data_IF_290443345663
#
_entry.id   IF_290443345663
#
_cell.length_a   1.000
_cell.length_b   1.000
_cell.length_c   1.000
_cell.angle_alpha   90.00
_cell.angle_beta   90.00
_cell.angle_gamma   90.00
#
_symmetry.space_group_name_H-M   'P 1'
#
loop_
_entity.id
_entity.type
_entity.pdbx_description
1 polymer ?
#
# COMPACT_ATOMS: atom_id res chain seq x y z
N UNK A 1 -18.26 -19.36 1.67
CA UNK A 1 -17.55 -18.03 1.41
C UNK A 1 -16.16 -19.04 1.46
N UNK A 2 -14.44 -18.49 1.06
CA UNK A 2 -13.25 -19.31 0.73
C UNK A 2 -12.57 -18.62 2.22
N UNK A 3 -13.04 -18.70 3.68
CA UNK A 3 -12.96 -18.02 4.83
C UNK A 3 -12.05 -18.62 5.99
N UNK A 4 -10.87 -19.52 5.59
CA UNK A 4 -10.54 -20.19 6.42
C UNK A 4 -9.05 -19.93 6.39
N UNK A 5 -8.53 -20.30 7.36
CA UNK A 5 -6.81 -19.91 7.70
C UNK A 5 -6.41 -18.48 7.47
N UNK A 6 -6.63 -17.51 8.13
CA UNK A 6 -6.21 -16.59 8.22
C UNK A 6 -4.37 -16.90 7.69
N UNK A 7 -4.26 -15.64 7.15
CA UNK A 7 -2.41 -15.19 7.32
C UNK A 7 -2.08 -14.24 7.74
N UNK A 8 -0.57 -14.38 8.81
CA UNK A 8 -0.40 -13.12 9.26
C UNK A 8 0.65 -12.37 8.98
N UNK A 9 0.29 -11.18 8.42
CA UNK A 9 1.44 -10.42 8.19
C UNK A 9 2.98 -10.38 9.23
N UNK A 10 4.21 -10.26 8.39
CA UNK A 10 5.15 -10.87 8.72
C UNK A 10 6.40 -9.88 8.52
N UNK A 11 7.15 -9.01 9.63
CA UNK A 11 8.27 -8.14 9.69
C UNK A 11 7.84 -6.97 9.08
N UNK A 12 8.50 -6.30 8.00
CA UNK A 12 8.06 -4.41 7.61
C UNK A 12 6.98 -4.47 6.67
N UNK A 13 6.74 -3.69 6.38
CA UNK A 13 5.64 -3.03 4.48
C UNK A 13 6.97 -2.76 4.15
N UNK A 14 6.67 -2.69 2.91
CA UNK A 14 7.29 -1.57 1.92
C UNK A 14 6.74 -0.88 0.59
N UNK A 15 6.59 0.13 0.42
CA UNK A 15 6.81 0.67 -1.05
C UNK A 15 8.03 0.27 -2.08
N UNK A 16 7.55 -0.49 -2.77
CA UNK A 16 8.46 -0.67 -4.26
C UNK A 16 8.52 -0.04 -5.17
N UNK A 17 8.81 0.18 -6.54
CA UNK A 17 9.01 1.16 -7.47
C UNK A 17 9.93 -0.19 -9.12
N UNK A 18 8.92 -0.59 -10.48
CA UNK A 18 9.07 -0.72 -11.25
C UNK A 18 9.34 -2.27 -10.44
N UNK A 19 9.56 -2.64 -9.61
CA UNK A 19 9.74 -4.39 -9.50
C UNK A 19 10.71 -4.27 -9.18
N UNK A 20 11.54 -3.26 -8.58
CA UNK A 20 12.83 -3.23 -8.49
C UNK A 20 13.34 -3.49 -6.48
N UNK A 21 13.70 -4.37 -6.09
CA UNK A 21 13.78 -4.55 -4.85
C UNK A 21 14.73 -4.00 -4.34
N UNK A 22 15.89 -2.92 -4.77
CA UNK A 22 16.46 -2.06 -4.25
C UNK A 22 16.18 -0.94 -4.07
N UNK A 23 14.91 -0.83 -5.28
CA UNK A 23 14.12 0.55 -4.93
C UNK A 23 13.11 0.20 -3.22
N UNK A 24 13.09 -0.57 -2.54
CA UNK A 24 12.41 -0.68 -1.45
C UNK A 24 12.45 0.37 -0.52
N UNK A 25 11.20 0.72 0.14
CA UNK A 25 11.44 1.64 1.56
C UNK A 25 10.39 1.16 2.30
N UNK A 26 11.07 0.40 3.41
CA UNK A 26 10.69 -0.57 4.38
C UNK A 26 9.95 0.61 5.19
N UNK A 27 8.66 0.01 5.81
CA UNK A 27 8.61 1.17 7.34
C UNK A 27 7.35 0.01 8.24
N UNK A 28 7.32 0.30 8.95
CA UNK A 28 7.04 -0.18 10.46
C UNK A 28 5.04 0.17 10.19
N UNK A 29 4.33 -0.98 9.80
CA UNK A 29 3.11 -0.74 9.65
C UNK A 29 2.43 -0.89 11.31
N UNK A 30 2.99 -1.96 12.03
CA UNK A 30 2.58 -2.44 13.37
C UNK A 30 3.10 -1.29 14.42
N UNK A 31 4.34 -0.18 14.43
CA UNK A 31 4.89 0.29 15.36
C UNK A 31 3.85 2.08 15.12
N UNK A 32 3.54 2.09 13.82
CA UNK A 32 2.87 3.12 13.07
C UNK A 32 1.20 2.96 13.25
N UNK A 33 0.48 1.76 14.15
CA UNK A 33 -0.99 1.44 14.55
C UNK A 33 -1.48 1.56 12.91
N UNK A 34 -1.10 0.93 12.02
CA UNK A 34 -1.22 0.68 11.11
C UNK A 34 -1.55 -1.05 10.65
N UNK A 35 -1.87 -1.90 11.90
CA UNK A 35 -2.41 -3.01 11.61
C UNK A 35 -2.77 -3.38 12.86
N UNK A 36 -4.40 -4.14 12.70
CA UNK A 36 -5.07 -4.75 13.23
C UNK A 36 -5.61 -5.79 12.88
N UNK A 37 -5.61 -6.70 13.99
CA UNK A 37 -6.88 -7.82 13.74
C UNK A 37 -8.34 -7.71 14.69
N UNK A 38 -8.44 -6.66 14.73
CA UNK A 38 -9.96 -6.71 16.09
C UNK A 38 -11.18 -5.90 14.96
N UNK A 39 -12.10 -7.07 15.22
CA UNK A 39 -13.48 -7.01 14.05
C UNK A 39 -13.14 -7.74 12.91
N UNK A 40 -12.45 -7.98 12.51
CA UNK A 40 -11.67 -8.60 11.30
C UNK A 40 -12.73 -9.91 11.02
N UNK A 41 -13.09 -9.83 9.54
CA UNK A 41 -13.72 -10.80 9.10
C UNK A 41 -13.29 -11.48 7.78
N UNK A 42 -12.42 -13.00 8.11
CA UNK A 42 -12.83 -13.42 9.07
C UNK A 42 -11.93 -13.24 10.34
N UNK A 43 -12.69 -14.05 11.40
CA UNK A 43 -12.34 -13.42 12.39
C UNK A 43 -10.87 -13.97 12.78
N UNK A 44 -9.92 -12.96 13.29
CA UNK A 44 -8.41 -13.45 13.76
C UNK A 44 -7.54 -13.49 12.53
N UNK A 45 -7.79 -12.78 11.34
CA UNK A 45 -6.97 -11.83 9.72
C UNK A 45 -6.76 -10.84 10.23
N UNK A 46 -5.74 -10.13 9.61
CA UNK A 46 -5.21 -8.92 9.82
C UNK A 46 -5.62 -8.08 8.53
N UNK A 47 -5.14 -7.23 8.92
CA UNK A 47 -5.61 -5.71 8.05
C UNK A 47 -4.10 -5.10 8.36
N UNK A 48 -3.31 -4.42 7.44
CA UNK A 48 -2.89 -3.04 7.18
C UNK A 48 -3.11 -2.15 6.47
N UNK A 49 -3.46 -0.69 6.66
CA UNK A 49 -3.60 0.17 6.19
C UNK A 49 -2.83 0.40 4.73
N UNK A 50 -3.68 1.12 3.91
CA UNK A 50 -3.04 1.58 2.49
C UNK A 50 -1.72 2.99 3.02
N UNK A 51 -0.70 2.96 2.99
CA UNK A 51 0.79 3.50 3.10
C UNK A 51 0.38 4.28 2.04
N UNK A 52 -0.17 4.23 1.30
CA UNK A 52 -0.14 5.38 -0.19
C UNK A 52 -1.20 6.65 0.24
N UNK A 53 -0.44 8.11 0.29
CA UNK A 53 -1.33 8.65 0.36
C UNK A 53 -2.04 9.56 -0.90
N UNK A 54 -2.58 10.50 -0.65
CA UNK A 54 -3.65 10.89 -1.60
C UNK A 54 -2.27 12.26 -2.36
N UNK A 55 -2.36 12.43 -3.68
CA UNK A 55 -1.32 13.04 -4.79
C UNK A 55 -1.10 14.81 -3.85
N UNK A 56 -2.53 15.13 -3.29
CA UNK A 56 -3.34 16.69 -3.61
C UNK A 56 -2.96 16.21 -1.23
N UNK A 57 -2.13 15.70 -0.80
CA UNK A 57 -1.93 16.13 0.84
C UNK A 57 -1.30 17.35 1.12
N UNK A 58 -0.13 17.68 0.02
CA UNK A 58 0.40 18.87 0.44
C UNK A 58 -0.37 20.25 0.42
N UNK A 59 -1.13 20.15 -0.21
CA UNK A 59 -2.06 21.36 -0.47
C UNK A 59 -3.51 20.75 0.49
N UNK A 60 -3.69 19.59 0.39
CA UNK A 60 -4.84 19.45 1.89
C UNK A 60 -5.00 19.18 2.88
N UNK A 61 -3.71 18.40 3.51
CA UNK A 61 -3.54 18.19 4.66
C UNK A 61 -3.17 16.52 4.72
N UNK A 62 -1.96 15.98 5.11
CA UNK A 62 -2.19 14.56 4.92
C UNK A 62 -3.52 13.68 5.88
N UNK A 63 -4.33 13.04 5.17
CA UNK A 63 -4.74 12.45 6.26
C UNK A 63 -4.37 10.95 7.18
N UNK A 64 -3.11 10.93 6.73
CA UNK A 64 -1.93 10.39 8.21
C UNK A 64 -0.65 10.86 7.45
N UNK A 65 0.35 10.64 8.53
CA UNK A 65 1.55 10.74 8.07
C UNK A 65 2.23 9.87 7.23
N UNK A 66 2.47 10.25 6.29
CA UNK A 66 3.05 9.67 4.92
C UNK A 66 4.16 8.95 5.30
N UNK A 67 4.80 7.65 4.87
CA UNK A 67 5.74 7.11 5.22
C UNK A 67 7.04 7.21 4.21
N UNK A 68 6.82 8.37 3.47
CA UNK A 68 7.95 9.29 2.22
C UNK A 68 7.42 10.61 1.77
N UNK A 69 8.01 11.26 1.22
CA UNK A 69 8.08 12.76 0.96
C UNK A 69 8.42 12.53 -0.74
N UNK A 70 7.60 13.45 -1.27
CA UNK A 70 7.10 14.27 -2.69
C UNK A 70 8.11 14.92 -3.17
N UNK A 71 8.51 14.73 -4.37
CA UNK A 71 9.63 15.63 -5.19
C UNK A 71 9.09 17.11 -4.98
N UNK A 72 9.90 17.94 -5.23
CA UNK A 72 9.48 19.38 -5.33
C UNK A 72 8.92 19.38 -7.15
N UNK A 73 9.60 18.15 -7.80
CA UNK A 73 8.46 19.07 -9.00
C UNK A 73 7.40 17.81 -8.93
N UNK A 74 6.93 16.77 -8.08
CA UNK A 74 5.67 16.46 -8.22
C UNK A 74 4.74 17.38 -7.71
N UNK A 75 5.59 18.17 -6.24
CA UNK A 75 4.32 19.19 -5.72
C UNK A 75 3.69 20.06 -6.85
N UNK A 76 4.59 20.53 -7.71
CA UNK A 76 4.54 21.46 -8.59
C UNK A 76 3.39 21.09 -9.77
N UNK A 77 3.83 19.55 -10.09
CA UNK A 77 2.50 18.78 -10.92
C UNK A 77 1.46 19.02 -10.34
N UNK A 78 0.95 18.29 -8.90
CA UNK A 78 -0.04 18.18 -8.37
C UNK A 78 -0.84 19.44 -8.61
N UNK A 79 -0.40 20.30 -7.94
CA UNK A 79 -1.15 21.91 -7.61
C UNK A 79 -1.38 22.46 -9.66
N UNK A 80 -0.99 21.75 -10.39
CA UNK A 80 -1.48 22.10 -11.63
C UNK A 80 -0.68 23.36 -12.34
N UNK A 81 0.83 23.93 -11.48
CA UNK A 81 1.54 24.56 -12.02
C UNK A 81 2.25 24.23 -13.11
N UNK A 82 2.88 22.97 -13.46
CA UNK A 82 3.41 22.25 -14.38
C UNK A 82 3.04 20.88 -15.14
N UNK A 83 2.89 20.75 -16.11
CA UNK A 83 2.64 19.56 -16.85
C UNK A 83 3.73 18.31 -16.27
N UNK A 84 2.94 17.62 -15.95
CA UNK A 84 4.44 16.24 -15.42
C UNK A 84 5.15 15.76 -16.12
N UNK A 85 6.11 15.09 -15.86
CA UNK A 85 6.70 14.06 -16.37
C UNK A 85 6.38 12.95 -15.69
N UNK A 86 6.21 11.47 -16.61
CA UNK A 86 6.19 9.93 -15.75
C UNK A 86 7.34 10.22 -14.39
N UNK A 87 6.78 9.72 -13.36
CA UNK A 87 7.95 8.49 -12.40
C UNK A 87 8.27 9.86 -11.55
N UNK A 88 7.82 11.29 -11.65
CA UNK A 88 8.15 12.45 -10.42
C UNK A 88 7.29 11.88 -9.06
N UNK A 89 6.05 11.29 -9.32
CA UNK A 89 5.35 11.72 -7.95
C UNK A 89 5.73 9.71 -7.34
N UNK A 90 6.92 9.70 -6.46
CA UNK A 90 7.04 8.00 -6.23
C UNK A 90 5.70 7.85 -5.01
N UNK A 91 5.89 8.59 -4.36
CA UNK A 91 4.54 8.10 -2.77
C UNK A 91 3.70 8.10 -3.20
N UNK A 92 2.78 8.99 -3.38
CA UNK A 92 1.23 8.70 -4.17
C UNK A 92 1.51 8.06 -5.31
N UNK A 93 2.05 8.22 -6.03
CA UNK A 93 2.34 6.59 -7.04
C UNK A 93 1.37 7.90 -8.69
N UNK A 94 1.32 9.26 -8.06
CA UNK A 94 0.43 10.19 -9.17
C UNK A 94 1.56 10.35 -10.56
N UNK A 95 0.95 9.83 -11.30
CA UNK A 95 1.82 10.56 -12.85
C UNK A 95 3.06 9.53 -12.76
N UNK A 96 3.45 8.10 -11.39
CA UNK A 96 4.20 7.50 -11.54
C UNK A 96 3.84 6.30 -12.66
N UNK A 97 5.05 5.86 -13.21
CA UNK A 97 4.80 5.29 -14.94
C UNK A 97 4.35 5.33 -15.72
N UNK A 98 4.30 4.74 -16.81
CA UNK A 98 3.88 5.20 -18.54
C UNK A 98 2.44 5.63 -18.77
N UNK A 99 2.02 5.60 -19.95
CA UNK A 99 0.72 5.97 -20.17
C UNK A 99 -0.69 5.29 -19.80
N UNK A 100 -0.32 3.84 -19.26
CA UNK A 100 -1.48 3.02 -18.71
C UNK A 100 -1.14 2.01 -17.84
N UNK A 101 0.05 2.12 -16.92
CA UNK A 101 0.42 1.55 -15.76
C UNK A 101 0.84 2.33 -14.78
N UNK A 102 0.38 2.52 -13.28
CA UNK A 102 1.36 3.04 -12.37
C UNK A 102 2.44 1.83 -11.87
N UNK A 103 3.52 2.41 -11.71
CA UNK A 103 4.55 1.29 -11.21
C UNK A 103 4.93 1.16 -9.93
N UNK A 104 3.89 2.25 -8.81
CA UNK A 104 4.31 1.94 -7.17
C UNK A 104 3.14 0.56 -6.62
N UNK A 105 4.34 -0.28 -5.79
CA UNK A 105 3.81 -1.39 -5.18
C UNK A 105 3.94 -1.22 -3.52
N UNK A 106 2.81 -2.00 -3.17
CA UNK A 106 2.85 -2.13 -1.91
C UNK A 106 3.38 -3.81 -1.33
N UNK A 107 3.92 -3.77 -0.91
CA UNK A 107 4.82 -4.80 -0.35
C UNK A 107 4.76 -5.80 0.89
N UNK A 108 3.82 -6.50 1.18
CA UNK A 108 3.69 -7.80 2.10
C UNK A 108 5.14 -8.55 2.17
N UNK A 109 5.08 -9.38 3.51
CA UNK A 109 5.19 -10.75 3.74
C UNK A 109 4.28 -11.56 4.48
N UNK A 110 3.88 -12.66 4.18
CA UNK A 110 2.96 -13.13 4.53
C UNK A 110 3.43 -14.51 5.21
N UNK A 111 2.96 -15.04 6.74
CA UNK A 111 3.31 -16.10 7.29
C UNK A 111 2.51 -17.46 6.55
N UNK A 112 3.28 -18.16 5.98
CA UNK A 112 2.28 -19.76 5.65
C UNK A 112 2.46 -20.87 7.32
N UNK A 113 0.94 -20.94 7.47
CA UNK A 113 0.95 -21.92 8.53
C UNK A 113 1.98 -23.24 8.71
N UNK A 114 2.70 -23.07 9.76
CA UNK A 114 3.44 -23.92 9.55
C UNK A 114 3.34 -25.67 9.36
N UNK A 115 1.84 -26.07 9.75
CA UNK A 115 1.28 -27.38 10.14
C UNK A 115 -0.01 -27.33 9.00
N UNK A 116 0.52 -26.68 7.68
CA UNK A 116 -0.23 -26.71 6.68
C UNK A 116 -0.10 -27.64 5.45
N UNK A 117 -0.75 -28.95 5.58
CA UNK A 117 -0.53 -29.84 4.16
C UNK A 117 -0.16 -29.58 3.12
N UNK A 118 0.64 -30.26 2.39
CA UNK A 118 1.29 -29.81 0.99
C UNK A 118 -0.44 -30.02 0.35
N UNK A 119 -0.62 -28.58 -0.91
CA UNK A 119 -1.45 -29.07 -1.82
C UNK A 119 -2.30 -27.92 -2.67
N UNK A 120 -3.02 -27.55 -3.44
CA UNK A 120 -3.74 -26.35 -4.01
C UNK A 120 -3.97 -26.07 -3.00
N UNK A 121 -4.28 -24.64 -3.47
CA UNK A 121 -4.30 -23.42 -2.53
C UNK A 121 -5.05 -22.51 -3.18
N UNK A 122 -6.04 -21.68 -2.71
CA UNK A 122 -6.51 -20.50 -3.20
C UNK A 122 -5.90 -19.19 -2.44
N UNK A 123 -5.39 -18.17 -2.60
CA UNK A 123 -5.22 -17.14 -1.84
C UNK A 123 -6.52 -16.31 -2.10
N UNK A 124 -7.16 -15.67 -0.69
CA UNK A 124 -8.28 -14.54 -1.19
C UNK A 124 -7.33 -13.75 -0.16
N UNK A 125 -7.26 -12.40 -1.40
CA UNK A 125 -6.71 -10.94 -0.78
C UNK A 125 -8.35 -10.18 -0.46
N UNK A 126 -8.24 -9.21 0.18
CA UNK A 126 -9.40 -7.68 0.34
C UNK A 126 -8.80 -6.60 0.32
N UNK A 127 -9.23 -5.68 -0.11
CA UNK A 127 -8.70 -4.52 -0.01
C UNK A 127 -10.08 -3.63 0.10
N UNK A 128 -10.09 -2.68 0.81
CA UNK A 128 -11.42 -1.80 1.40
C UNK A 128 -10.64 -0.57 0.56
N UNK A 129 -11.39 0.37 0.26
CA UNK A 129 -10.91 1.83 0.51
C UNK A 129 -11.26 2.47 1.34
N UNK A 130 -10.49 3.95 1.59
CA UNK A 130 -11.14 4.81 2.64
C UNK A 130 -11.71 5.75 2.28
N UNK A 131 -11.22 6.53 1.05
CA UNK A 131 -11.46 7.38 0.47
C UNK A 131 -12.98 8.11 -0.02
N UNK A 132 -13.37 6.70 -1.04
CA UNK A 132 -14.68 6.56 -1.83
C UNK A 132 -15.63 5.42 -0.84
N UNK A 133 -16.97 5.79 -0.81
CA UNK A 133 -17.49 4.63 -0.92
C UNK A 133 -17.56 3.32 -1.93
N UNK A 134 -17.68 2.23 -1.20
CA UNK A 134 -17.68 1.01 -1.77
C UNK A 134 -18.68 0.80 -2.31
N UNK A 135 -19.67 0.35 -3.65
CA UNK A 135 -21.03 -0.35 -3.23
C UNK A 135 -20.34 -1.59 -3.56
#
# INVERSE_FOLDING_TARGET
AFRKLPLDFVGLSALRWDGNKSSQLAFDSAARGWQTNEGTVPLGSQWRKNPVPTVLWEREGPSFEPVCAESEECKRVATGISTGFQGVCKCSGHSNGGPLLPNLEIVDELQIPTGLKPGRYVLQWRWDCEESDQV
#
